data_IF_669517090554
#
_entry.id   IF_669517090554
#
_cell.length_a   1.000
_cell.length_b   1.000
_cell.length_c   1.000
_cell.angle_alpha   90.00
_cell.angle_beta   90.00
_cell.angle_gamma   90.00
#
_symmetry.space_group_name_H-M   'P 1'
#
loop_
_entity.id
_entity.type
_entity.pdbx_description
1 polymer ?
#
# COMPACT_ATOMS: atom_id res chain seq x y z
N UNK A 1 -15.39 -2.54 7.03
CA UNK A 1 -14.95 -2.57 6.49
C UNK A 1 -15.40 -1.39 5.23
N UNK A 2 -15.67 -0.33 4.86
CA UNK A 2 -16.70 0.43 3.41
C UNK A 2 -15.76 0.22 2.02
N UNK A 3 -15.92 -0.71 0.98
CA UNK A 3 -15.27 -0.79 -0.17
C UNK A 3 -15.81 0.93 -0.71
N UNK A 4 -15.02 1.89 -1.33
CA UNK A 4 -15.74 3.09 -1.17
C UNK A 4 -16.12 2.85 -3.44
N UNK A 5 -17.08 2.81 -3.26
CA UNK A 5 -16.81 2.80 -4.81
C UNK A 5 -16.03 3.66 -5.79
N UNK A 6 -15.75 3.58 -6.96
CA UNK A 6 -15.26 3.95 -7.31
C UNK A 6 -15.41 5.20 -8.21
N UNK A 7 -14.98 6.33 -7.03
CA UNK A 7 -15.41 7.77 -7.61
C UNK A 7 -14.84 8.10 -8.74
N UNK A 8 -15.38 8.98 -9.55
CA UNK A 8 -14.63 9.07 -10.77
C UNK A 8 -13.56 10.23 -10.45
N UNK A 9 -12.16 10.10 -10.82
CA UNK A 9 -10.84 10.39 -10.10
C UNK A 9 -10.85 11.89 -10.47
N UNK A 10 -11.44 12.72 -10.80
CA UNK A 10 -11.25 13.91 -11.62
C UNK A 10 -11.53 15.05 -10.93
N UNK A 11 -12.38 15.01 -10.01
CA UNK A 11 -13.45 16.05 -9.64
C UNK A 11 -13.74 15.64 -8.28
N UNK A 12 -13.30 14.71 -7.38
CA UNK A 12 -13.29 15.19 -5.79
C UNK A 12 -12.35 15.94 -5.24
N UNK A 13 -12.56 17.31 -4.57
CA UNK A 13 -11.81 17.81 -3.81
C UNK A 13 -12.33 17.52 -2.48
N UNK A 14 -10.95 16.98 -2.15
CA UNK A 14 -11.58 16.94 -0.38
C UNK A 14 -10.97 18.64 0.27
N UNK A 15 -12.25 18.87 1.27
CA UNK A 15 -12.12 20.21 1.49
C UNK A 15 -10.88 19.67 3.38
N UNK A 16 -10.16 19.93 3.36
CA UNK A 16 -9.50 19.81 4.37
C UNK A 16 -8.32 20.52 4.21
N UNK A 17 -8.25 21.47 5.39
CA UNK A 17 -7.76 22.44 5.79
C UNK A 17 -5.53 22.29 5.63
N UNK A 18 -5.64 21.24 6.24
CA UNK A 18 -4.74 20.27 6.38
C UNK A 18 -3.56 19.78 5.58
N UNK A 19 -4.14 19.05 4.55
CA UNK A 19 -4.18 18.92 3.25
C UNK A 19 -3.98 19.86 1.83
N UNK A 20 -4.95 20.65 1.86
CA UNK A 20 -5.11 21.74 0.59
C UNK A 20 -4.03 22.40 0.17
N UNK A 21 -2.67 22.28 0.55
CA UNK A 21 -1.39 22.66 -0.13
C UNK A 21 -0.83 21.68 -0.81
N UNK A 22 -1.57 20.45 -0.20
CA UNK A 22 -0.58 19.17 -0.89
C UNK A 22 -1.28 18.46 -2.41
N UNK A 23 -2.56 18.89 -2.43
CA UNK A 23 -3.61 18.49 -3.92
C UNK A 23 -3.81 17.89 -3.92
N UNK A 24 -3.46 16.51 -2.71
CA UNK A 24 -3.61 15.40 -2.88
C UNK A 24 -4.77 14.69 -3.71
N UNK A 25 -4.98 13.71 -4.64
CA UNK A 25 -6.29 12.90 -5.12
C UNK A 25 -6.65 12.12 -4.10
N UNK A 26 -7.91 11.78 -3.69
CA UNK A 26 -8.58 11.30 -3.14
C UNK A 26 -7.77 9.85 -2.33
N UNK A 27 -7.27 9.18 -3.12
CA UNK A 27 -6.34 8.27 -2.96
C UNK A 27 -5.13 8.41 -1.27
N UNK A 28 -4.44 9.42 -2.37
CA UNK A 28 -3.42 10.50 -1.30
C UNK A 28 -3.79 10.25 0.11
N UNK A 29 -4.96 11.46 -0.23
CA UNK A 29 -5.74 12.10 1.06
C UNK A 29 -5.98 10.94 2.19
N UNK A 30 -6.24 10.06 1.61
CA UNK A 30 -6.45 8.67 2.42
C UNK A 30 -5.43 7.92 3.17
N UNK A 31 -4.15 8.02 2.73
CA UNK A 31 -2.85 7.71 3.20
C UNK A 31 -2.17 8.61 4.44
N UNK A 32 -2.63 10.18 3.61
CA UNK A 32 -1.98 11.09 4.76
C UNK A 32 -3.00 11.06 5.53
N UNK A 33 -3.97 10.65 5.48
CA UNK A 33 -5.49 10.95 7.01
C UNK A 33 -4.97 9.96 7.66
N UNK A 34 -4.83 8.59 7.15
CA UNK A 34 -4.43 7.51 7.81
C UNK A 34 -3.13 7.28 8.46
N UNK A 35 -2.46 7.79 8.12
CA UNK A 35 -1.09 8.17 8.87
C UNK A 35 -1.44 9.12 10.34
N UNK A 36 -1.97 10.23 9.98
CA UNK A 36 -1.84 11.37 11.16
C UNK A 36 -3.00 10.67 11.93
N UNK A 37 -3.71 9.43 11.61
CA UNK A 37 -4.28 8.94 12.91
C UNK A 37 -3.74 8.00 13.42
N UNK A 38 -2.59 7.48 12.84
CA UNK A 38 -2.04 6.05 13.59
C UNK A 38 -0.94 6.74 14.46
N UNK A 39 -0.67 5.96 15.79
CA UNK A 39 0.43 6.12 16.59
C UNK A 39 1.78 6.35 15.83
N UNK A 40 2.65 7.08 16.16
CA UNK A 40 4.03 6.47 16.33
C UNK A 40 4.46 4.56 16.67
N UNK A 41 5.03 4.41 16.03
CA UNK A 41 5.65 2.75 15.47
C UNK A 41 4.23 2.08 15.17
N UNK A 42 3.47 2.65 14.73
CA UNK A 42 2.04 1.69 14.50
C UNK A 42 1.48 1.35 12.87
N UNK A 43 1.26 0.33 12.76
CA UNK A 43 1.64 -0.55 11.20
C UNK A 43 0.17 -0.33 10.63
N UNK A 44 0.36 0.02 9.11
CA UNK A 44 -0.87 0.34 8.60
C UNK A 44 -0.50 -0.65 7.16
N UNK A 45 -1.75 -1.56 6.49
CA UNK A 45 -1.52 -1.83 5.31
C UNK A 45 -3.32 -0.96 4.52
N UNK A 46 -2.73 -0.63 3.61
CA UNK A 46 -3.49 -0.22 2.58
C UNK A 46 -3.65 -1.14 1.23
N UNK A 47 -4.41 -0.92 0.50
CA UNK A 47 -4.53 -1.31 -0.98
C UNK A 47 -5.23 -0.04 -1.71
N UNK A 48 -4.36 0.23 -2.98
CA UNK A 48 -4.41 1.58 -3.75
C UNK A 48 -4.41 1.22 -5.03
N UNK A 49 -4.51 1.54 -6.10
CA UNK A 49 -4.33 1.72 -7.52
C UNK A 49 -2.95 1.88 -7.58
N UNK A 50 -2.18 1.20 -8.56
CA UNK A 50 -0.44 0.86 -9.09
C UNK A 50 0.07 2.61 -9.10
N UNK A 51 -1.15 3.84 -9.19
CA UNK A 51 -0.98 4.93 -9.16
C UNK A 51 -0.34 5.47 -8.43
N UNK A 52 0.00 5.39 -7.32
CA UNK A 52 0.40 5.31 -5.75
C UNK A 52 1.55 5.39 -6.04
N UNK A 53 1.84 4.07 -6.34
CA UNK A 53 3.66 3.91 -6.44
C UNK A 53 4.10 4.40 -8.03
N UNK A 54 3.23 4.29 -8.77
CA UNK A 54 4.31 4.38 -10.56
C UNK A 54 4.15 6.10 -11.29
N UNK A 55 3.37 6.90 -10.31
CA UNK A 55 2.86 8.21 -10.85
C UNK A 55 4.35 8.75 -11.27
N UNK A 56 4.97 9.69 -12.11
CA UNK A 56 5.82 10.40 -12.57
C UNK A 56 5.74 11.77 -11.06
N UNK A 57 5.01 11.90 -10.73
CA UNK A 57 5.01 13.21 -9.54
C UNK A 57 5.23 12.62 -8.12
N UNK A 58 6.58 12.77 -7.82
CA UNK A 58 7.23 12.29 -6.04
C UNK A 58 6.54 12.94 -5.23
N UNK A 59 6.12 13.94 -5.20
CA UNK A 59 5.12 14.17 -4.11
C UNK A 59 4.66 13.67 -2.80
N UNK A 60 3.42 13.02 -3.44
CA UNK A 60 3.14 11.77 -2.64
C UNK A 60 3.86 10.84 -1.80
N UNK A 61 4.60 9.86 -2.54
CA UNK A 61 5.94 9.02 -2.06
C UNK A 61 6.48 9.83 -0.94
N UNK A 62 7.08 10.99 -1.61
CA UNK A 62 8.23 11.65 -0.47
C UNK A 62 7.31 12.33 1.15
N UNK A 63 6.35 12.96 0.81
CA UNK A 63 5.03 12.90 1.98
C UNK A 63 5.19 11.97 2.62
N UNK A 64 4.94 10.11 2.28
CA UNK A 64 4.73 9.25 3.03
C UNK A 64 5.55 8.64 3.54
N UNK A 65 7.49 8.64 3.05
CA UNK A 65 8.20 8.33 3.01
C UNK A 65 9.30 9.25 4.63
N UNK A 66 8.46 10.52 4.55
CA UNK A 66 8.80 11.40 5.70
C UNK A 66 8.50 10.85 7.14
N UNK A 67 7.27 10.53 7.02
CA UNK A 67 5.95 9.88 7.94
C UNK A 67 6.03 8.58 8.48
N UNK A 68 6.69 7.90 7.27
CA UNK A 68 6.22 6.04 7.70
C UNK A 68 7.67 5.29 7.23
N UNK A 69 7.77 4.35 7.53
CA UNK A 69 8.96 3.94 6.94
C UNK A 69 7.78 2.49 5.86
N UNK A 70 8.51 2.32 4.52
CA UNK A 70 7.73 1.12 3.84
C UNK A 70 8.52 0.14 4.14
N UNK A 71 7.80 -1.16 5.17
CA UNK A 71 8.15 -2.54 5.42
C UNK A 71 7.98 -3.50 4.31
N UNK A 72 7.20 -3.13 3.18
CA UNK A 72 6.84 -3.59 2.00
C UNK A 72 5.55 -3.11 0.97
N UNK A 73 5.62 -3.74 -0.06
CA UNK A 73 4.56 -3.65 -1.01
C UNK A 73 4.78 -4.57 -1.86
N UNK A 74 3.44 -4.88 -2.47
CA UNK A 74 2.62 -5.92 -3.40
C UNK A 74 1.81 -5.95 -4.16
N UNK A 75 2.00 -6.21 -5.45
CA UNK A 75 1.31 -5.66 -6.73
C UNK A 75 0.68 -6.84 -7.25
N UNK A 76 -0.56 -6.33 -6.78
CA UNK A 76 -1.79 -7.82 -7.16
C UNK A 76 -1.90 -7.50 -8.52
N UNK A 77 -2.33 -8.68 -9.40
CA UNK A 77 -2.71 -8.52 -10.97
C UNK A 77 -3.88 -8.05 -11.25
N UNK A 78 -4.23 -7.31 -12.64
CA UNK A 78 -5.05 -6.88 -12.90
C UNK A 78 -6.52 -7.04 -12.38
N UNK A 79 -6.74 -8.38 -12.63
CA UNK A 79 -8.03 -9.21 -12.17
C UNK A 79 -8.63 -9.56 -10.85
N UNK A 80 -7.48 -8.93 -10.24
CA UNK A 80 -7.91 -9.15 -8.39
C UNK A 80 -9.57 -9.23 -8.53
N UNK A 81 -9.65 -8.24 -8.34
CA UNK A 81 -11.15 -7.02 -8.13
C UNK A 81 -12.05 -7.38 -9.44
N UNK A 82 -12.11 -8.11 -10.23
CA UNK A 82 -12.92 -7.91 -11.47
C UNK A 82 -13.90 -8.70 -10.80
N UNK A 83 -13.95 -9.89 -10.04
CA UNK A 83 -15.24 -10.79 -9.39
C UNK A 83 -16.25 -9.70 -8.82
N UNK A 84 -15.58 -8.73 -8.08
CA UNK A 84 -16.09 -8.24 -6.83
C UNK A 84 -16.61 -6.82 -6.87
N UNK A 85 -15.57 -6.08 -7.90
CA UNK A 85 -15.54 -4.51 -8.28
C UNK A 85 -15.99 -4.27 -9.65
N UNK A 86 -15.96 -5.21 -10.71
CA UNK A 86 -16.18 -4.89 -12.14
C UNK A 86 -15.37 -4.72 -12.84
N UNK A 87 -14.02 -4.19 -12.31
CA UNK A 87 -13.21 -3.31 -12.76
C UNK A 87 -11.66 -4.55 -12.89
N UNK A 88 -11.15 -3.97 -13.96
CA UNK A 88 -9.70 -4.81 -14.52
C UNK A 88 -8.54 -3.57 -14.08
N UNK A 89 -8.20 -3.30 -12.68
CA UNK A 89 -7.16 -2.13 -12.29
C UNK A 89 -5.93 -3.13 -11.67
N UNK A 90 -4.75 -3.11 -12.05
CA UNK A 90 -3.79 -3.57 -10.90
C UNK A 90 -3.73 -2.49 -9.60
N UNK A 91 -3.53 -2.90 -8.32
CA UNK A 91 -3.28 -2.65 -7.21
C UNK A 91 -2.15 -2.81 -6.67
N UNK A 92 -1.72 -2.24 -5.64
CA UNK A 92 -0.43 -2.54 -4.63
C UNK A 92 -1.05 -2.60 -3.24
N UNK A 93 -0.52 -3.07 -2.65
CA UNK A 93 -0.74 -3.66 -0.89
C UNK A 93 0.21 -3.02 -0.99
N UNK A 94 0.43 -1.76 0.14
CA UNK A 94 0.97 -0.92 0.88
C UNK A 94 1.61 -1.33 2.48
N UNK A 95 2.47 -1.16 3.01
CA UNK A 95 2.80 -2.03 4.61
C UNK A 95 3.82 -1.05 4.83
N UNK A 96 3.07 0.54 6.01
CA UNK A 96 3.82 0.92 6.11
C UNK A 96 3.67 1.18 7.76
N UNK A 97 5.21 1.67 8.43
CA UNK A 97 5.06 2.14 9.74
C UNK A 97 5.46 3.21 9.92
N UNK A 98 4.48 3.88 10.63
CA UNK A 98 4.64 4.87 11.11
C UNK A 98 5.82 5.94 11.93
N UNK A 99 6.69 6.65 11.54
CA UNK A 99 7.55 6.97 12.36
C UNK A 99 7.16 7.86 13.74
N UNK A 100 8.30 7.99 14.89
CA UNK A 100 8.06 8.97 15.80
C UNK A 100 7.75 10.32 15.41
N UNK A 101 8.53 11.12 14.42
CA UNK A 101 9.03 11.96 13.75
C UNK A 101 8.66 12.06 12.95
N UNK A 102 9.03 13.41 12.02
CA UNK A 102 9.21 13.82 10.66
C UNK A 102 10.86 13.15 10.47
N UNK A 103 11.22 12.85 9.52
CA UNK A 103 12.63 12.65 8.90
C UNK A 103 12.78 13.23 7.35
N UNK A 104 13.57 13.95 7.35
CA UNK A 104 13.98 14.31 5.87
C UNK A 104 14.66 13.84 4.70
N UNK A 105 13.80 12.55 4.40
CA UNK A 105 14.44 11.79 3.71
C UNK A 105 14.09 10.65 2.84
N UNK A 106 14.64 10.67 1.52
CA UNK A 106 14.23 10.09 0.55
C UNK A 106 15.05 8.89 -0.52
N UNK A 107 14.04 7.48 0.46
CA UNK A 107 14.94 6.34 0.04
C UNK A 107 14.27 6.35 -1.57
N UNK A 108 15.13 4.74 -2.06
CA UNK A 108 14.73 4.38 -3.28
C UNK A 108 13.43 4.50 -3.94
N UNK A 109 12.37 3.98 -3.09
CA UNK A 109 11.40 3.56 -3.39
C UNK A 109 10.34 5.04 -3.61
N UNK A 110 10.54 6.07 -3.55
CA UNK A 110 10.20 7.47 -3.61
C UNK A 110 10.11 7.72 -5.39
N UNK A 111 11.26 6.93 -6.04
CA UNK A 111 11.74 7.26 -7.73
C UNK A 111 11.03 6.30 -8.17
N UNK A 112 11.01 6.31 -9.68
CA UNK A 112 10.76 5.33 -10.57
C UNK A 112 11.73 4.95 -11.06
N UNK A 113 11.83 3.32 -11.43
CA UNK A 113 13.19 3.01 -12.10
C UNK A 113 12.54 2.17 -13.09
N UNK A 114 13.15 1.31 -14.28
CA UNK A 114 12.77 0.83 -15.12
C UNK A 114 13.43 -0.86 -15.19
N UNK A 115 12.47 -1.89 -15.20
CA UNK A 115 13.05 -3.18 -15.61
C UNK A 115 13.90 -3.58 -16.63
N UNK A 116 14.31 -5.12 -16.58
CA UNK A 116 15.06 -5.54 -17.64
C UNK A 116 14.05 -5.65 -19.08
N UNK A 117 12.77 -5.70 -19.16
CA UNK A 117 11.67 -5.74 -20.15
C UNK A 117 11.75 -3.91 -20.09
N UNK A 118 12.46 -3.12 -19.96
CA UNK A 118 11.88 -1.61 -20.43
C UNK A 118 10.66 -1.00 -19.46
N UNK A 119 10.13 -1.90 -18.90
CA UNK A 119 8.78 -1.66 -17.93
C UNK A 119 9.34 -0.56 -16.87
N UNK A 120 8.69 0.90 -17.30
CA UNK A 120 8.79 1.99 -16.12
C UNK A 120 7.89 1.60 -15.27
N UNK A 121 8.24 1.69 -13.63
CA UNK A 121 7.66 1.31 -12.52
C UNK A 121 8.31 1.71 -11.23
N UNK A 122 7.44 2.07 -9.83
CA UNK A 122 8.26 2.01 -8.83
C UNK A 122 9.73 0.95 -8.53
N UNK A 123 10.46 1.69 -8.31
CA UNK A 123 11.49 1.46 -8.24
C UNK A 123 12.16 -0.47 -6.79
N UNK A 124 10.91 0.10 -6.03
CA UNK A 124 10.68 -0.76 -5.16
C UNK A 124 10.33 -2.36 -5.57
N UNK A 125 9.50 -2.43 -6.74
CA UNK A 125 9.40 -3.63 -7.61
C UNK A 125 10.58 -4.10 -8.41
N UNK A 126 11.03 -2.83 -9.13
CA UNK A 126 12.16 -3.56 -9.72
C UNK A 126 13.63 -4.22 -9.08
N UNK A 127 13.53 -3.45 -7.30
CA UNK A 127 14.65 -4.44 -7.11
C UNK A 127 13.85 -5.29 -6.15
N UNK A 128 13.00 -5.82 -6.26
CA UNK A 128 11.73 -6.83 -5.00
C UNK A 128 10.93 -6.92 -6.53
N UNK A 129 11.13 -7.72 -7.73
CA UNK A 129 10.34 -8.51 -8.46
C UNK A 129 9.72 -9.84 -7.89
N UNK A 130 10.03 -10.29 -6.85
CA UNK A 130 9.33 -11.35 -6.15
C UNK A 130 8.07 -11.17 -5.28
N UNK A 131 7.50 -9.58 -5.36
CA UNK A 131 6.41 -8.69 -4.82
C UNK A 131 5.58 -8.83 -5.87
N UNK A 132 5.79 -8.86 -7.16
CA UNK A 132 4.94 -8.59 -8.22
C UNK A 132 3.85 -10.14 -8.23
N UNK A 133 2.81 -9.90 -7.82
CA UNK A 133 2.31 -11.68 -8.18
C UNK A 133 1.66 -11.71 -9.81
N UNK A 134 2.03 -11.01 -10.91
CA UNK A 134 1.98 -11.62 -11.67
C UNK A 134 2.71 -11.06 -13.23
N UNK A 135 2.77 -11.21 -14.29
CA UNK A 135 3.68 -10.58 -15.29
C UNK A 135 3.04 -9.25 -15.26
N UNK A 136 4.49 -8.62 -15.86
CA UNK A 136 4.11 -7.12 -16.39
C UNK A 136 4.06 -7.16 -17.33
N UNK A 137 3.47 -6.60 -18.24
CA UNK A 137 2.84 -6.20 -19.80
C UNK A 137 2.66 -4.71 -20.06
N UNK A 138 3.09 -4.39 -21.67
CA UNK A 138 3.08 -3.21 -22.36
C UNK A 138 1.81 -3.64 -22.65
N UNK A 139 0.22 -2.85 -21.87
CA UNK A 139 -1.23 -3.17 -23.04
C UNK A 139 -1.52 -2.17 -24.08
N UNK A 140 -2.64 -1.97 -25.22
CA UNK A 140 -3.41 -0.89 -25.71
C UNK A 140 -4.25 -0.31 -24.82
N UNK A 141 -4.00 0.65 -23.86
CA UNK A 141 -4.95 1.32 -23.19
C UNK A 141 -5.69 2.05 -24.04
N UNK A 142 -6.64 2.51 -23.30
CA UNK A 142 -7.60 4.28 -23.91
C UNK A 142 -7.18 4.87 -24.18
N UNK A 143 -5.74 5.27 -23.40
CA UNK A 143 -5.04 6.50 -23.67
C UNK A 143 -3.86 6.03 -24.19
N UNK A 144 -3.48 5.08 -24.77
CA UNK A 144 -2.32 4.87 -25.27
C UNK A 144 -1.44 3.18 -24.51
N UNK A 145 -0.28 2.89 -25.02
CA UNK A 145 0.45 2.08 -24.30
C UNK A 145 0.54 2.48 -22.89
N UNK A 146 -0.18 1.14 -21.81
CA UNK A 146 0.09 1.31 -20.40
C UNK A 146 0.54 -0.10 -19.69
N UNK A 147 1.44 0.10 -18.81
CA UNK A 147 1.66 -1.08 -17.96
C UNK A 147 0.97 -1.46 -17.40
N UNK A 148 0.52 -3.30 -17.75
CA UNK A 148 -0.14 -3.89 -16.66
C UNK A 148 0.53 -4.96 -15.99
N UNK A 149 -0.08 -5.73 -14.59
CA UNK A 149 0.45 -6.76 -14.39
C UNK A 149 -0.50 -7.53 -14.43
N UNK A 150 -0.37 -8.75 -15.42
CA UNK A 150 -1.27 -10.35 -15.89
C UNK A 150 -0.99 -10.93 -14.79
N UNK A 151 -2.03 -11.87 -14.70
CA UNK A 151 -2.36 -12.83 -13.71
C UNK A 151 -1.63 -14.12 -14.72
N UNK A 152 -1.08 -15.05 -13.77
CA UNK A 152 0.11 -15.68 -14.31
C UNK A 152 -1.32 -17.34 -14.35
N UNK A 153 -1.09 -18.25 -15.50
CA UNK A 153 -2.08 -19.25 -15.87
C UNK A 153 -2.06 -19.62 -14.82
N UNK A 154 -3.30 -20.45 -14.22
CA UNK A 154 -3.44 -21.15 -13.19
C UNK A 154 -2.76 -20.82 -11.53
N UNK A 155 -2.45 -19.75 -11.78
CA UNK A 155 -1.86 -19.72 -10.36
C UNK A 155 -2.98 -19.03 -9.52
N UNK A 156 -2.49 -19.84 -7.99
CA UNK A 156 -3.38 -19.46 -6.47
C UNK A 156 -3.21 -18.54 -6.13
N UNK A 157 -4.07 -17.21 -6.51
CA UNK A 157 -3.84 -15.80 -5.85
C UNK A 157 -3.33 -15.94 -4.32
N UNK A 158 -3.99 -16.77 -3.73
CA UNK A 158 -3.80 -16.67 -2.16
C UNK A 158 -2.26 -17.37 -1.53
N UNK A 159 -2.31 -18.50 -2.67
CA UNK A 159 -0.69 -19.16 -1.88
C UNK A 159 0.52 -17.67 -2.38
N UNK A 160 0.46 -17.17 -3.78
CA UNK A 160 1.27 -16.30 -3.94
C UNK A 160 0.88 -15.20 -2.72
N UNK A 161 0.48 -15.05 -2.21
CA UNK A 161 0.28 -13.81 -0.88
C UNK A 161 0.93 -14.26 0.10
N UNK A 162 1.02 -15.32 0.64
CA UNK A 162 1.45 -16.32 1.16
C UNK A 162 2.78 -16.17 1.24
N UNK A 163 3.51 -16.40 0.19
CA UNK A 163 4.70 -16.19 -0.53
C UNK A 163 5.28 -15.07 -0.06
N UNK A 164 4.60 -13.75 -0.69
CA UNK A 164 4.91 -12.24 -0.89
C UNK A 164 5.05 -12.01 0.69
N UNK A 165 3.88 -12.68 1.66
CA UNK A 165 4.11 -11.72 2.90
C UNK A 165 5.01 -12.16 3.64
N UNK A 166 5.90 -13.51 3.52
CA UNK A 166 6.83 -14.03 4.03
C UNK A 166 8.08 -13.96 3.34
N UNK A 167 8.26 -13.01 2.37
CA UNK A 167 9.42 -12.33 1.96
C UNK A 167 9.51 -10.33 2.12
N UNK A 168 8.31 -10.00 3.14
CA UNK A 168 8.71 -8.87 3.22
C UNK A 168 9.95 -8.71 3.96
N UNK A 169 10.69 -7.49 3.54
CA UNK A 169 11.99 -7.51 4.44
C UNK A 169 12.18 -6.20 4.89
N UNK A 170 11.13 -5.45 5.18
CA UNK A 170 11.05 -4.35 6.58
C UNK A 170 10.83 -4.81 7.62
N UNK A 171 11.96 -3.82 8.77
CA UNK A 171 11.69 -4.46 10.48
C UNK A 171 10.85 -3.63 10.68
N UNK A 172 10.02 -3.84 11.63
CA UNK A 172 9.76 -3.32 12.91
C UNK A 172 10.00 -2.95 13.66
N UNK A 173 10.71 -1.70 13.93
CA UNK A 173 11.07 -0.55 14.62
C UNK A 173 10.52 -0.55 15.75
N UNK A 174 11.06 -0.72 16.91
CA UNK A 174 10.16 -0.42 18.28
C UNK A 174 10.40 0.99 19.07
N UNK A 175 9.27 1.10 18.88
CA UNK A 175 9.36 3.38 19.58
C UNK A 175 9.27 3.28 20.53
N UNK A 176 9.73 3.50 21.83
CA UNK A 176 9.55 3.69 23.02
C UNK A 176 8.46 4.90 23.26
N UNK A 177 7.32 4.67 23.37
CA UNK A 177 5.89 5.71 24.31
C UNK A 177 6.49 6.35 25.65
N UNK A 178 6.75 7.86 25.60
CA UNK A 178 6.73 8.45 26.55
C UNK A 178 5.43 7.60 27.48
N UNK A 179 4.22 7.73 27.24
CA UNK A 179 2.94 7.47 27.81
C UNK A 179 3.16 5.86 28.87
N UNK A 180 4.21 5.20 28.43
CA UNK A 180 4.62 3.78 29.15
C UNK A 180 5.20 3.91 30.86
N UNK A 181 5.29 5.41 31.27
CA UNK A 181 5.49 5.82 32.44
C UNK A 181 4.65 6.05 33.40
N UNK A 182 2.91 6.54 33.00
CA UNK A 182 2.61 7.28 33.86
C UNK A 182 0.79 6.49 32.87
N UNK A 183 1.01 5.51 33.92
CA UNK A 183 -0.77 5.17 34.20
C UNK A 183 -1.08 3.48 33.83
N UNK A 184 -1.42 3.37 35.59
CA UNK A 184 -1.79 2.29 35.36
C UNK A 184 -3.21 2.26 35.65
N UNK A 185 -3.86 2.28 34.37
CA UNK A 185 -4.92 2.57 34.32
C UNK A 185 -5.86 1.53 33.68
N UNK A 186 -6.99 1.02 33.88
CA UNK A 186 -7.82 0.00 33.36
C UNK A 186 -8.56 -0.53 32.42
N UNK A 187 -8.22 0.45 31.24
CA UNK A 187 -8.30 0.31 29.68
C UNK A 187 -7.81 -1.12 29.24
N UNK A 188 -8.30 -1.16 28.62
CA UNK A 188 -8.27 -2.95 27.86
C UNK A 188 -6.59 -2.91 26.78
N UNK A 189 -6.11 -3.83 27.52
CA UNK A 189 -4.92 -3.60 27.14
C UNK A 189 -4.35 -4.02 25.71
N UNK A 190 -4.15 -2.72 25.06
CA UNK A 190 -3.38 -2.51 23.95
C UNK A 190 -2.66 -3.81 23.55
N UNK A 191 -3.06 -5.01 22.45
CA UNK A 191 -2.83 -5.90 22.22
C UNK A 191 -1.19 -6.00 21.76
N UNK A 192 0.12 -6.34 22.37
CA UNK A 192 1.01 -5.69 22.00
C UNK A 192 1.46 -7.31 20.56
N UNK A 193 1.77 -6.67 19.54
CA UNK A 193 2.76 -7.52 18.77
C UNK A 193 2.30 -7.70 17.37
N UNK A 194 3.44 -8.01 16.30
CA UNK A 194 3.27 -8.28 15.01
C UNK A 194 2.52 -9.97 14.84
N UNK A 195 2.55 -10.86 15.88
CA UNK A 195 1.65 -11.65 15.75
C UNK A 195 0.20 -11.22 15.88
N UNK A 196 -0.15 -10.28 16.17
CA UNK A 196 -1.68 -10.05 16.00
C UNK A 196 -1.94 -9.05 14.89
N UNK A 197 -1.35 -8.25 14.44
CA UNK A 197 -0.75 -7.77 12.79
C UNK A 197 -0.94 -9.19 11.52
N UNK A 198 -0.58 -10.28 11.93
CA UNK A 198 -0.39 -11.11 10.96
C UNK A 198 -2.03 -12.29 11.24
N UNK A 199 -2.69 -11.68 12.35
CA UNK A 199 -4.22 -12.65 12.66
C UNK A 199 -5.06 -11.67 11.63
N UNK A 200 -4.50 -10.10 12.14
CA UNK A 200 -5.73 -9.32 11.46
C UNK A 200 -5.22 -9.15 9.77
N UNK A 201 -4.16 -9.29 9.49
CA UNK A 201 -3.97 -9.89 8.21
C UNK A 201 -4.39 -11.30 7.49
N UNK A 202 -4.55 -12.13 8.80
CA UNK A 202 -5.17 -12.93 8.15
C UNK A 202 -6.81 -13.02 7.68
N UNK A 203 -7.52 -12.01 9.03
CA UNK A 203 -8.53 -11.68 8.47
C UNK A 203 -8.81 -10.89 7.42
N UNK A 204 -7.88 -10.40 6.74
CA UNK A 204 -8.19 -9.45 5.69
C UNK A 204 -7.59 -10.23 4.27
N UNK A 205 -6.98 -11.39 4.19
CA UNK A 205 -7.18 -12.28 3.24
C UNK A 205 -8.42 -13.05 3.51
N UNK A 206 -8.94 -13.85 4.60
CA UNK A 206 -10.12 -14.58 4.45
C UNK A 206 -11.37 -13.48 4.31
N UNK A 207 -10.84 -12.48 3.88
CA UNK A 207 -12.24 -11.34 3.01
C UNK A 207 -11.52 -11.53 1.97
N UNK A 208 -10.60 -11.46 1.37
CA UNK A 208 -10.10 -11.63 -0.31
C UNK A 208 -10.14 -12.80 -0.81
N UNK A 209 -10.17 -13.75 -0.05
CA UNK A 209 -10.41 -15.02 -0.16
C UNK A 209 -11.69 -15.63 -0.33
N UNK A 210 -12.18 -15.01 0.36
CA UNK A 210 -13.73 -15.84 0.58
C UNK A 210 -15.25 -14.79 -0.08
N UNK A 211 -14.50 -14.10 -0.99
CA UNK A 211 -15.52 -13.59 -1.96
C UNK A 211 -15.56 -14.58 -3.16
N UNK A 212 -16.99 -15.32 -3.22
CA UNK A 212 -17.38 -16.57 -4.17
C UNK A 212 -17.18 -16.14 -5.81
N UNK A 213 -16.45 -16.63 -6.63
CA UNK A 213 -16.67 -16.52 -7.90
C UNK A 213 -18.01 -16.63 -8.29
#
# INVERSE_FOLDING_TARGET
>A
MALSEIVPFGDFKVSDKRYDKHKFLIHDYFFAKSLDKLRPGGVMALVTSKGTMDKETLAVRKYIAQRAELLGAIRLPNNTFKGNAGTEVVSDILILQKRDRLIDIEPDWVHLDTDENGIKMNSYFVQHPEMILGEMKMVSGRFGMEATCMPYENADLAAQLDEAVANIHGEITEYETEEELEEEDNSIPADPTVRNFLIRWWAIKSTIVKIPV
#
